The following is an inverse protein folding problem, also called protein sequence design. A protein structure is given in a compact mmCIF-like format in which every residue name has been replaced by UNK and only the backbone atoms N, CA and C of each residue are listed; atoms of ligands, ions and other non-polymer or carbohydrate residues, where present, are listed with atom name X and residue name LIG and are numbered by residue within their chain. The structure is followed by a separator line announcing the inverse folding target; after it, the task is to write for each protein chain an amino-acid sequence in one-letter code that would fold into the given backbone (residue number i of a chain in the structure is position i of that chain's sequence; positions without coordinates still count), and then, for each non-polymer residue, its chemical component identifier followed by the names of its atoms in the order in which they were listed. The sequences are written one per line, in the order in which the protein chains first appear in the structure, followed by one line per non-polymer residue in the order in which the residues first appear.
data_IF_577866156778
#
_entry.id   IF_577866156778
#
_cell.length_a   1.000
_cell.length_b   1.000
_cell.length_c   1.000
_cell.angle_alpha   90.00
_cell.angle_beta   90.00
_cell.angle_gamma   90.00
#
_symmetry.space_group_name_H-M   'P 1'
#
loop_
_entity.id
_entity.type
_entity.pdbx_description
1 polymer ?
#
# COMPACT_ATOMS: atom_id res chain seq x y z
N UNK A 1 49.93 -21.77 2.34
CA UNK A 1 49.24 -21.80 0.86
C UNK A 1 47.96 -22.26 1.04
N UNK A 2 47.34 -23.65 1.92
CA UNK A 2 46.22 -24.30 2.05
C UNK A 2 45.40 -23.20 3.07
N UNK A 3 45.87 -22.55 4.50
CA UNK A 3 44.96 -21.49 4.82
C UNK A 3 44.86 -20.24 4.19
N UNK A 4 45.40 -19.65 3.13
CA UNK A 4 45.01 -18.68 2.47
C UNK A 4 43.93 -18.88 1.41
N UNK A 5 44.14 -20.14 0.46
CA UNK A 5 43.03 -20.54 -0.26
C UNK A 5 41.72 -21.08 0.62
N UNK A 6 41.53 -21.30 1.97
CA UNK A 6 40.46 -21.91 2.32
C UNK A 6 40.40 -20.49 2.99
N UNK A 7 40.76 -19.50 3.15
CA UNK A 7 40.01 -18.27 3.74
C UNK A 7 39.47 -17.27 2.33
N UNK A 8 39.96 -17.81 1.63
CA UNK A 8 39.30 -17.16 0.00
C UNK A 8 37.82 -18.06 -0.41
N UNK A 9 37.88 -18.92 -0.16
CA UNK A 9 36.78 -19.62 -0.33
C UNK A 9 35.62 -19.67 0.84
N UNK A 10 35.88 -18.78 1.51
CA UNK A 10 34.65 -18.86 2.72
C UNK A 10 34.24 -17.35 2.42
N UNK A 11 35.48 -16.48 2.27
CA UNK A 11 34.97 -15.44 1.42
C UNK A 11 34.29 -15.28 0.21
N UNK A 12 34.34 -16.28 -0.48
CA UNK A 12 33.25 -16.47 -1.48
C UNK A 12 32.26 -17.28 -1.01
N UNK A 13 31.97 -18.26 -0.46
CA UNK A 13 30.63 -18.41 0.07
C UNK A 13 29.91 -17.52 1.05
N UNK A 14 30.61 -16.73 1.75
CA UNK A 14 29.90 -15.30 2.43
C UNK A 14 29.24 -14.77 1.63
N UNK A 15 29.83 -14.18 0.95
CA UNK A 15 29.67 -13.13 -0.59
C UNK A 15 28.43 -13.64 -1.19
N UNK A 16 28.30 -15.00 -1.38
CA UNK A 16 27.49 -15.51 -2.58
C UNK A 16 26.07 -15.77 -1.53
N UNK A 17 26.01 -15.97 0.27
CA UNK A 17 25.00 -16.49 0.73
C UNK A 17 24.23 -15.07 1.19
N UNK A 18 25.22 -14.00 1.37
CA UNK A 18 24.60 -12.33 1.05
C UNK A 18 23.98 -12.33 -0.11
N UNK A 19 24.72 -12.43 -1.13
CA UNK A 19 24.09 -12.07 -2.52
C UNK A 19 22.12 -13.01 -2.75
N UNK A 20 22.22 -13.98 -2.52
CA UNK A 20 20.82 -14.58 -2.22
C UNK A 20 19.98 -14.47 -1.05
N UNK A 21 20.46 -13.97 0.32
CA UNK A 21 20.00 -12.80 1.37
C UNK A 21 19.36 -11.85 0.36
N UNK A 22 20.40 -10.82 -0.15
CA UNK A 22 19.34 -9.45 -0.80
C UNK A 22 18.69 -10.29 -2.21
N UNK A 23 19.37 -11.08 -2.97
CA UNK A 23 18.31 -11.58 -3.93
C UNK A 23 16.50 -11.73 -3.47
N UNK A 24 16.52 -12.43 -2.63
CA UNK A 24 15.43 -13.37 -1.82
C UNK A 24 14.70 -12.08 -1.18
N UNK A 25 15.35 -11.17 -0.33
CA UNK A 25 14.51 -9.60 -0.10
C UNK A 25 13.63 -8.66 -1.53
N UNK A 26 14.89 -8.90 -2.24
CA UNK A 26 13.96 -7.68 -3.76
C UNK A 26 13.51 -8.92 -4.07
N UNK A 27 13.01 -9.80 -4.35
CA UNK A 27 12.17 -10.70 -4.71
C UNK A 27 10.96 -10.90 -4.11
N UNK A 28 10.70 -10.85 -2.64
CA UNK A 28 9.42 -10.28 -1.79
C UNK A 28 9.05 -8.83 -1.86
N UNK A 29 10.09 -8.19 -1.90
CA UNK A 29 9.71 -6.94 -2.35
C UNK A 29 8.98 -6.54 -3.97
N UNK A 30 9.09 -7.70 -4.86
CA UNK A 30 8.50 -7.37 -5.89
C UNK A 30 7.04 -7.79 -5.63
N UNK A 31 7.07 -8.95 -4.85
CA UNK A 31 6.10 -9.98 -4.78
C UNK A 31 5.09 -8.71 -4.30
N UNK A 32 5.48 -8.20 -2.98
CA UNK A 32 4.91 -7.01 -2.31
C UNK A 32 4.03 -5.64 -3.25
N UNK A 33 4.93 -5.53 -4.16
CA UNK A 33 4.71 -4.59 -5.11
C UNK A 33 3.98 -4.71 -6.19
N UNK A 34 3.86 -6.33 -6.48
CA UNK A 34 3.07 -6.28 -7.43
C UNK A 34 1.58 -7.17 -6.97
N UNK A 35 1.33 -6.67 -5.66
CA UNK A 35 -0.16 -6.78 -5.33
C UNK A 35 -1.22 -6.10 -6.06
N UNK A 36 -2.30 -6.93 -6.13
CA UNK A 36 -3.02 -6.38 -7.27
C UNK A 36 -4.02 -4.69 -6.64
N UNK A 37 -4.06 -4.88 -5.59
CA UNK A 37 -4.61 -3.82 -5.19
C UNK A 37 -4.03 -2.11 -5.38
N UNK A 38 -3.13 -2.35 -6.31
CA UNK A 38 -2.82 -0.91 -6.81
C UNK A 38 -3.55 -0.50 -8.02
N UNK A 39 -4.39 -0.69 -8.39
CA UNK A 39 -5.40 0.01 -9.28
C UNK A 39 -6.84 0.09 -8.34
N UNK A 40 -7.05 -0.08 -7.48
CA UNK A 40 -8.11 0.37 -6.79
C UNK A 40 -8.79 1.55 -6.86
N UNK A 41 -9.61 1.74 -7.45
CA UNK A 41 -10.79 2.92 -7.91
C UNK A 41 -10.36 3.71 -6.74
N UNK A 42 -10.29 5.00 -6.23
CA UNK A 42 -10.40 5.58 -4.92
C UNK A 42 -11.51 6.30 -5.44
N UNK A 43 -12.57 6.32 -4.14
CA UNK A 43 -13.70 7.19 -4.24
C UNK A 43 -13.79 8.16 -3.01
N UNK A 44 -14.73 8.93 -2.94
CA UNK A 44 -14.82 10.48 -2.31
C UNK A 44 -16.20 10.73 -1.84
N UNK A 45 -16.83 11.20 -0.88
CA UNK A 45 -17.77 11.87 -0.96
C UNK A 45 -17.19 13.38 0.07
N UNK A 46 -17.68 14.42 -0.02
CA UNK A 46 -18.21 15.17 0.27
C UNK A 46 -19.00 15.54 1.82
N UNK A 47 -18.50 15.90 3.04
CA UNK A 47 -18.97 16.11 3.79
C UNK A 47 -19.51 17.98 4.11
N UNK A 48 -20.17 18.22 4.12
CA UNK A 48 -20.60 19.91 4.27
C UNK A 48 -21.15 20.29 5.54
N UNK A 49 -20.07 19.68 6.77
CA UNK A 49 -20.37 19.73 7.78
C UNK A 49 -19.00 19.53 8.79
N UNK A 50 -18.64 19.84 9.48
CA UNK A 50 -17.33 19.50 11.37
C UNK A 50 -17.81 18.03 11.09
N UNK A 51 -16.87 17.04 11.16
CA UNK A 51 -17.47 16.06 11.76
C UNK A 51 -17.43 15.62 12.74
N UNK A 52 -18.53 15.42 13.78
CA UNK A 52 -18.13 14.45 15.34
C UNK A 52 -18.07 13.08 15.61
N UNK A 53 -17.34 13.40 16.52
CA UNK A 53 -17.34 11.88 17.07
C UNK A 53 -19.01 10.62 16.56
N UNK A 54 -19.85 11.32 16.64
CA UNK A 54 -20.80 10.45 16.87
C UNK A 54 -21.50 9.77 15.03
N UNK A 55 -21.25 10.61 14.30
CA UNK A 55 -20.44 10.47 13.05
C UNK A 55 -19.84 9.64 12.32
N UNK A 56 -19.13 9.08 12.97
CA UNK A 56 -17.61 8.50 13.21
C UNK A 56 -17.94 7.01 13.18
N UNK A 57 -19.19 6.73 14.45
CA UNK A 57 -19.58 5.71 14.63
C UNK A 57 -20.16 4.84 14.12
N UNK A 58 -21.72 6.12 13.58
CA UNK A 58 -22.29 5.84 12.88
C UNK A 58 -22.43 5.79 11.33
N UNK A 59 -21.01 5.70 10.49
CA UNK A 59 -20.62 6.16 9.87
C UNK A 59 -21.22 4.46 9.09
N UNK A 60 -22.09 4.66 7.74
CA UNK A 60 -22.38 3.71 6.83
C UNK A 60 -22.25 4.37 5.58
N UNK A 61 -21.33 3.48 4.64
CA UNK A 61 -21.09 3.54 3.48
C UNK A 61 -22.12 3.69 2.58
N UNK A 62 -23.16 2.66 2.88
CA UNK A 62 -24.27 2.97 1.78
C UNK A 62 -25.05 4.48 1.87
N UNK A 63 -24.71 5.84 2.41
CA UNK A 63 -25.40 6.63 2.64
C UNK A 63 -24.80 8.01 2.16
N UNK A 64 -23.89 7.52 1.50
CA UNK A 64 -23.12 8.54 1.05
C UNK A 64 -22.98 8.38 -0.67
N UNK A 65 -22.92 9.01 -1.54
CA UNK A 65 -22.89 9.46 -3.22
C UNK A 65 -21.45 9.71 -3.57
N UNK A 66 -20.51 8.21 -3.77
CA UNK A 66 -19.25 7.86 -3.88
C UNK A 66 -19.35 8.85 -5.25
N UNK A 67 -17.96 9.04 -5.25
CA UNK A 67 -17.48 10.15 -6.41
C UNK A 67 -16.01 9.41 -6.86
N UNK A 68 -15.70 9.00 -8.03
CA UNK A 68 -14.48 8.20 -8.31
C UNK A 68 -13.53 9.47 -8.32
N UNK A 69 -12.08 9.09 -7.90
CA UNK A 69 -11.16 10.22 -8.00
C UNK A 69 -9.72 9.72 -8.48
N UNK A 70 -9.20 10.36 -9.12
CA UNK A 70 -7.68 9.71 -9.23
C UNK A 70 -6.38 10.47 -9.13
N UNK A 71 -7.13 11.51 -8.08
CA UNK A 71 -5.35 12.46 -7.91
C UNK A 71 -4.88 11.98 -5.77
N UNK A 72 -3.52 11.95 -5.71
CA UNK A 72 -3.33 11.86 -4.90
C UNK A 72 -4.14 12.26 -2.91
N UNK A 73 -4.51 13.51 -3.56
CA UNK A 73 -5.09 14.36 -3.02
C UNK A 73 -6.82 13.80 -3.02
N UNK A 74 -8.22 14.26 -2.24
CA UNK A 74 -9.26 14.22 -2.48
C UNK A 74 -9.79 15.52 -3.17
N UNK A 75 -10.52 15.43 -4.01
CA UNK A 75 -11.30 16.87 -3.94
C UNK A 75 -12.02 17.34 -2.71
N UNK A 76 -11.62 18.42 -2.01
CA UNK A 76 -12.35 18.74 -0.92
C UNK A 76 -12.83 19.86 -1.93
N UNK A 77 -14.55 19.92 -2.20
CA UNK A 77 -15.15 20.70 -3.19
C UNK A 77 -15.15 21.98 -2.30
N UNK A 78 -15.28 23.50 -2.73
CA UNK A 78 -15.17 24.26 -1.84
C UNK A 78 -16.43 24.65 -0.89
N UNK A 79 -16.13 24.39 0.29
CA UNK A 79 -17.13 24.75 1.20
C UNK A 79 -17.45 23.31 2.23
N UNK A 80 -16.76 22.06 1.97
CA UNK A 80 -16.57 21.21 2.42
C UNK A 80 -15.41 21.08 3.29
N UNK A 81 -16.23 21.07 4.82
CA UNK A 81 -14.85 21.25 6.04
C UNK A 81 -14.35 19.69 6.24
N UNK A 82 -14.46 18.57 5.65
CA UNK A 82 -14.29 17.03 5.72
C UNK A 82 -14.42 16.41 4.27
N UNK A 83 -14.07 15.40 4.50
CA UNK A 83 -14.69 14.04 2.90
C UNK A 83 -13.85 13.18 3.71
N UNK A 84 -14.93 12.58 3.32
CA UNK A 84 -14.83 10.54 3.60
C UNK A 84 -14.06 10.06 2.27
N UNK A 85 -13.24 8.71 2.24
CA UNK A 85 -12.39 8.38 1.10
C UNK A 85 -12.85 6.67 1.52
N UNK A 86 -12.85 5.55 0.26
CA UNK A 86 -13.01 4.23 0.48
C UNK A 86 -12.62 4.06 -0.89
N UNK A 87 -12.22 2.82 -1.11
CA UNK A 87 -11.56 1.82 -1.97
C UNK A 87 -12.44 0.15 -1.91
N UNK A 88 -13.07 0.26 -2.93
CA UNK A 88 -14.29 -0.88 -3.12
C UNK A 88 -12.84 -2.18 -4.10
N UNK A 89 -12.70 -3.20 -3.05
CA UNK A 89 -12.03 -4.12 -2.90
C UNK A 89 -12.84 -5.32 -4.02
N UNK A 90 -12.56 -5.86 -5.17
CA UNK A 90 -12.86 -6.62 -6.04
C UNK A 90 -13.26 -8.07 -5.18
N UNK A 91 -14.62 -8.29 -5.41
CA UNK A 91 -15.06 -9.50 -4.59
C UNK A 91 -13.90 -10.83 -5.29
N UNK A 92 -13.22 -11.04 -6.55
CA UNK A 92 -12.72 -11.63 -6.65
C UNK A 92 -11.16 -11.68 -6.52
N UNK A 93 -10.58 -10.53 -6.20
CA UNK A 93 -9.23 -9.81 -5.15
C UNK A 93 -8.95 -11.09 -4.60
N UNK A 94 -7.63 -11.62 -4.48
CA UNK A 94 -7.11 -13.20 -3.93
C UNK A 94 -6.57 -12.84 -2.81
#
# INVERSE_FOLDING_TARGET
MKESLQHSLNNVISLAAFAVVIGAMLFVWQLLSAMPYSNLTAKYAPVDKELTHDDIIRFHAGDHDWQPYATPLPPIAEGAEAVYISWEVPPDTP
#
